data_IF_540311710487
#
_entry.id   IF_540311710487
#
_cell.length_a   1.000
_cell.length_b   1.000
_cell.length_c   1.000
_cell.angle_alpha   90.00
_cell.angle_beta   90.00
_cell.angle_gamma   90.00
#
_symmetry.space_group_name_H-M   'P 1'
#
loop_
_entity.id
_entity.type
_entity.pdbx_description
1 polymer ?
#
# COMPACT_ATOMS: atom_id res chain seq x y z
N UNK A 1 35.68 70.66 -49.99
CA UNK A 1 36.70 70.32 -49.50
C UNK A 1 36.62 69.70 -48.29
N UNK A 2 37.19 68.16 -49.04
CA UNK A 2 37.34 66.63 -47.86
C UNK A 2 36.75 66.60 -47.05
N UNK A 3 36.27 65.02 -46.47
CA UNK A 3 36.17 63.88 -46.07
C UNK A 3 35.43 64.06 -44.17
N UNK A 4 35.10 62.82 -44.00
CA UNK A 4 34.63 61.52 -44.54
C UNK A 4 34.16 60.94 -42.81
N UNK A 5 33.19 60.62 -42.80
CA UNK A 5 32.25 59.21 -42.12
C UNK A 5 32.71 59.54 -40.15
N UNK A 6 31.82 58.95 -39.48
CA UNK A 6 31.40 57.63 -39.50
C UNK A 6 30.68 57.70 -38.21
N UNK A 7 29.49 56.70 -38.44
CA UNK A 7 29.16 55.96 -36.94
C UNK A 7 29.35 56.19 -35.76
N UNK A 8 27.85 56.34 -35.15
CA UNK A 8 27.72 54.76 -33.56
C UNK A 8 28.01 55.74 -32.47
N UNK A 9 26.71 55.80 -31.43
CA UNK A 9 25.75 54.95 -30.71
C UNK A 9 26.87 55.25 -29.00
N UNK A 10 26.83 56.32 -28.44
CA UNK A 10 27.14 56.44 -26.75
C UNK A 10 26.55 55.07 -26.14
N UNK A 11 27.63 54.37 -25.72
CA UNK A 11 27.65 53.43 -24.52
C UNK A 11 27.48 54.42 -22.91
N UNK A 12 26.15 53.76 -22.37
CA UNK A 12 26.85 53.43 -20.99
C UNK A 12 25.33 53.01 -20.01
N UNK A 13 25.17 51.98 -19.47
CA UNK A 13 24.89 51.94 -17.91
C UNK A 13 22.89 52.00 -18.01
N UNK A 14 22.60 51.30 -17.11
CA UNK A 14 22.74 50.26 -16.67
C UNK A 14 21.32 49.66 -15.92
N UNK A 15 20.78 48.49 -15.66
CA UNK A 15 19.91 47.13 -15.16
C UNK A 15 19.69 46.44 -15.73
N UNK A 16 19.93 45.21 -16.38
CA UNK A 16 19.03 44.08 -16.39
C UNK A 16 18.94 43.51 -15.13
N UNK A 17 17.38 43.18 -14.55
CA UNK A 17 17.18 42.56 -13.87
C UNK A 17 17.26 41.08 -13.72
N UNK A 18 18.61 40.26 -13.51
CA UNK A 18 18.55 39.48 -13.26
C UNK A 18 17.75 38.68 -12.52
N UNK A 19 16.33 37.80 -12.50
CA UNK A 19 15.74 36.84 -12.43
C UNK A 19 16.25 35.74 -11.50
N UNK A 20 16.84 35.68 -10.31
CA UNK A 20 17.69 34.24 -9.96
C UNK A 20 16.91 33.61 -9.82
N UNK A 21 16.64 32.43 -11.08
CA UNK A 21 16.12 31.15 -10.91
C UNK A 21 17.05 30.63 -9.81
N UNK A 22 16.58 30.17 -8.52
CA UNK A 22 17.58 29.33 -6.98
C UNK A 22 16.38 28.81 -6.85
N UNK A 23 15.77 28.14 -7.45
CA UNK A 23 14.79 26.59 -6.94
C UNK A 23 14.57 25.99 -8.03
N UNK A 24 14.96 24.53 -6.91
CA UNK A 24 14.81 23.54 -7.41
C UNK A 24 15.73 22.59 -8.62
N UNK A 25 16.85 22.43 -8.63
CA UNK A 25 17.82 21.73 -8.87
C UNK A 25 18.24 21.06 -7.51
N UNK A 26 17.41 20.38 -6.86
CA UNK A 26 18.27 18.84 -6.08
C UNK A 26 18.76 17.71 -6.78
N UNK A 27 19.55 17.26 -6.27
CA UNK A 27 20.98 16.43 -7.49
C UNK A 27 20.06 15.45 -8.09
N UNK A 28 19.78 15.27 -9.21
CA UNK A 28 19.11 14.14 -9.79
C UNK A 28 20.72 13.16 -9.90
N UNK A 29 21.79 13.19 -9.61
CA UNK A 29 23.01 12.39 -9.86
C UNK A 29 23.20 11.19 -9.30
N UNK A 30 22.03 10.50 -8.05
CA UNK A 30 22.50 9.13 -7.27
C UNK A 30 21.04 8.99 -7.43
N UNK A 31 19.59 9.12 -7.92
CA UNK A 31 18.79 8.20 -8.31
C UNK A 31 19.56 7.13 -8.74
N UNK A 32 19.16 6.01 -7.53
CA UNK A 32 19.25 4.45 -8.77
C UNK A 32 18.36 4.15 -10.02
N UNK A 33 19.27 3.87 -10.74
CA UNK A 33 19.01 3.99 -12.44
C UNK A 33 17.85 2.51 -11.92
N UNK A 34 16.21 2.75 -12.96
CA UNK A 34 15.79 1.33 -13.00
C UNK A 34 16.37 0.27 -13.76
N UNK A 35 17.37 0.37 -13.74
CA UNK A 35 18.57 -0.91 -14.44
C UNK A 35 19.11 -1.56 -13.71
N UNK A 36 19.08 -0.88 -12.08
CA UNK A 36 20.27 -1.70 -11.00
C UNK A 36 19.26 -3.01 -9.92
N UNK A 37 18.13 -2.83 -10.57
CA UNK A 37 16.68 -3.34 -9.33
C UNK A 37 16.43 -4.41 -10.48
N UNK A 38 16.97 -5.64 -10.80
CA UNK A 38 16.62 -6.87 -11.22
C UNK A 38 16.34 -7.62 -10.61
N UNK A 39 15.10 -8.48 -10.55
CA UNK A 39 14.58 -9.32 -9.78
C UNK A 39 14.90 -11.09 -10.43
N UNK A 40 14.48 -12.02 -9.92
CA UNK A 40 14.83 -13.32 -10.51
C UNK A 40 13.66 -13.36 -11.28
N UNK A 41 13.81 -14.48 -12.20
CA UNK A 41 14.95 -14.47 -13.00
C UNK A 41 15.29 -13.30 -14.06
N UNK A 42 16.47 -13.08 -14.31
CA UNK A 42 17.61 -11.72 -14.83
C UNK A 42 16.67 -11.41 -15.63
N UNK A 43 16.52 -12.56 -16.91
CA UNK A 43 15.89 -12.52 -18.43
C UNK A 43 14.62 -11.98 -18.86
N UNK A 44 13.88 -12.33 -17.58
CA UNK A 44 12.63 -12.49 -17.53
C UNK A 44 12.17 -12.07 -16.19
N UNK A 45 12.15 -10.91 -15.55
CA UNK A 45 12.14 -10.55 -14.32
C UNK A 45 10.49 -10.70 -14.03
N UNK A 46 9.81 -11.34 -12.94
CA UNK A 46 8.61 -11.63 -12.90
C UNK A 46 8.01 -10.03 -12.26
N UNK A 47 8.29 -8.83 -11.85
CA UNK A 47 7.82 -7.91 -11.99
C UNK A 47 8.92 -6.81 -12.10
N UNK A 48 7.98 -5.35 -12.50
CA UNK A 48 9.08 -4.43 -13.06
C UNK A 48 9.76 -3.95 -12.31
N UNK A 49 11.20 -2.94 -12.59
CA UNK A 49 11.70 -1.75 -11.43
C UNK A 49 10.43 -0.96 -11.28
N UNK A 50 10.35 -0.57 -10.23
CA UNK A 50 9.78 0.67 -9.02
C UNK A 50 10.24 2.03 -10.01
N UNK A 51 8.97 3.05 -9.75
CA UNK A 51 8.09 2.94 -8.68
C UNK A 51 6.82 2.06 -9.80
N UNK A 52 5.88 1.14 -9.11
CA UNK A 52 4.75 0.62 -9.47
C UNK A 52 3.71 1.56 -9.93
N UNK A 53 2.95 1.85 -11.10
CA UNK A 53 1.72 2.41 -11.11
C UNK A 53 0.05 1.48 -11.52
N UNK A 54 -0.44 1.95 -10.54
CA UNK A 54 -1.91 2.06 -10.37
C UNK A 54 -2.98 2.56 -11.25
N UNK A 55 -3.55 1.98 -11.48
CA UNK A 55 -5.13 2.80 -12.25
C UNK A 55 -6.04 1.96 -12.60
N UNK A 56 -7.84 3.23 -11.90
CA UNK A 56 -9.14 2.60 -12.03
C UNK A 56 -8.95 1.70 -10.34
N UNK A 57 -8.06 2.26 -9.42
CA UNK A 57 -8.71 2.01 -7.95
C UNK A 57 -10.23 1.85 -7.24
N UNK A 58 -10.31 0.95 -6.97
CA UNK A 58 -11.47 0.68 -5.90
C UNK A 58 -11.19 0.21 -5.12
N UNK A 59 -11.25 0.61 -3.42
CA UNK A 59 -11.42 0.10 -2.42
C UNK A 59 -12.58 0.37 -2.00
N UNK A 60 -12.69 -1.28 -0.66
CA UNK A 60 -13.70 -0.98 0.56
C UNK A 60 -13.17 -1.25 1.72
N UNK A 61 -12.99 -0.14 2.72
CA UNK A 61 -13.03 -0.31 3.90
C UNK A 61 -13.63 -0.38 4.60
N UNK A 62 -13.22 -1.38 5.86
CA UNK A 62 -14.06 -1.87 6.47
C UNK A 62 -13.86 -2.16 8.28
N UNK A 63 -13.86 -0.57 8.99
CA UNK A 63 -13.37 -0.96 10.48
C UNK A 63 -14.12 -1.69 10.97
N UNK A 64 -13.17 -2.81 11.87
CA UNK A 64 -13.77 -3.75 12.58
C UNK A 64 -13.19 -3.82 14.12
N UNK A 65 -13.77 -5.03 14.75
CA UNK A 65 -13.32 -4.89 16.46
C UNK A 65 -12.90 -6.01 16.22
N UNK A 66 -11.94 -6.39 16.61
CA UNK A 66 -11.25 -8.14 16.87
C UNK A 66 -11.64 -8.30 18.01
N UNK A 67 -11.51 -9.76 18.47
CA UNK A 67 -11.79 -10.46 19.62
C UNK A 67 -10.31 -9.89 20.32
N UNK A 68 -10.42 -10.10 21.83
CA UNK A 68 -9.43 -9.29 22.58
C UNK A 68 -8.50 -10.51 22.94
N UNK A 69 -7.05 -9.41 22.62
CA UNK A 69 -5.66 -10.11 22.68
C UNK A 69 -5.30 -11.26 21.07
N UNK A 70 -6.83 -10.94 19.75
CA UNK A 70 -6.17 -11.57 18.77
C UNK A 70 -5.37 -10.63 17.85
N UNK A 71 -5.80 -9.56 17.85
CA UNK A 71 -3.88 -8.28 17.44
C UNK A 71 -2.54 -8.59 17.64
N UNK A 72 -2.85 -8.85 19.22
CA UNK A 72 -1.38 -9.21 20.00
C UNK A 72 -0.61 -10.80 19.34
N UNK A 73 -1.66 -11.55 19.57
CA UNK A 73 -1.47 -12.80 18.96
C UNK A 73 -0.78 -12.80 17.03
N UNK A 74 -1.55 -11.91 16.02
CA UNK A 74 -1.41 -11.57 14.87
C UNK A 74 -0.36 -10.91 14.31
N UNK A 75 -0.04 -9.89 15.23
CA UNK A 75 1.40 -8.83 15.17
C UNK A 75 2.45 -9.43 14.85
N UNK A 76 3.52 -9.26 14.24
CA UNK A 76 4.88 -9.94 13.89
C UNK A 76 5.72 -9.07 14.52
N UNK A 77 6.44 -9.76 15.71
CA UNK A 77 7.49 -9.08 16.23
C UNK A 77 8.84 -8.53 15.69
N UNK A 78 9.67 -7.29 15.75
CA UNK A 78 9.00 -6.38 16.98
C UNK A 78 8.27 -5.54 17.46
N UNK A 79 6.87 -5.34 16.22
CA UNK A 79 6.17 -4.33 16.66
C UNK A 79 5.06 -5.22 17.48
N UNK A 80 4.23 -4.57 18.33
CA UNK A 80 3.39 -4.16 19.35
C UNK A 80 2.04 -3.32 19.08
N UNK A 81 0.99 -4.25 19.01
CA UNK A 81 -0.35 -3.04 18.63
C UNK A 81 -0.56 -1.73 19.44
N UNK A 82 -1.05 -0.95 19.19
CA UNK A 82 -1.52 -0.08 19.58
C UNK A 82 -3.13 0.20 20.08
N UNK A 83 -3.12 0.91 20.85
CA UNK A 83 -4.45 1.57 21.60
C UNK A 83 -4.95 -0.20 22.31
N UNK A 84 -6.27 0.43 23.07
CA UNK A 84 -6.71 -0.84 23.49
C UNK A 84 -8.35 -1.75 23.10
N UNK A 85 -8.65 -0.57 21.85
CA UNK A 85 -10.11 -1.04 21.26
C UNK A 85 -9.85 -2.33 20.59
N UNK A 86 -8.92 -2.67 20.28
CA UNK A 86 -8.71 -4.24 19.11
C UNK A 86 -9.45 -3.66 18.13
N UNK A 87 -9.01 -2.35 17.26
CA UNK A 87 -9.53 -2.85 16.06
C UNK A 87 -8.76 -2.94 14.93
N UNK A 88 -9.40 -3.40 13.56
CA UNK A 88 -8.27 -3.22 12.66
C UNK A 88 -9.53 -2.81 11.72
N UNK A 89 -8.65 -2.66 10.14
CA UNK A 89 -9.36 -2.78 8.99
C UNK A 89 -9.50 -3.63 8.34
N UNK A 90 -10.14 -3.79 7.42
CA UNK A 90 -10.42 -5.02 6.52
C UNK A 90 -10.28 -4.23 4.94
N UNK A 91 -9.34 -4.23 4.90
CA UNK A 91 -9.05 -3.79 2.65
C UNK A 91 -9.39 -4.25 2.05
N UNK A 92 -10.35 -4.23 1.20
CA UNK A 92 -10.64 -4.87 -0.01
C UNK A 92 -9.87 -3.76 -1.69
N UNK A 93 -9.10 -4.32 -1.91
CA UNK A 93 -8.45 -3.61 -3.30
C UNK A 93 -9.16 -4.27 -4.23
N UNK A 94 -9.27 -3.67 -5.69
CA UNK A 94 -9.79 -3.75 -7.05
C UNK A 94 -8.73 -2.77 -7.91
N UNK A 95 -7.85 -3.30 -8.26
CA UNK A 95 -7.31 -2.14 -9.87
C UNK A 95 -7.25 -3.24 -10.69
N UNK A 96 -7.90 -2.09 -11.81
CA UNK A 96 -8.13 -2.57 -13.22
C UNK A 96 -7.06 -2.61 -14.37
N UNK A 97 -5.68 -2.11 -13.17
CA UNK A 97 -5.16 -1.61 -14.37
C UNK A 97 -3.75 -1.43 -13.49
N UNK A 98 -2.61 -2.33 -13.72
CA UNK A 98 -1.36 -1.95 -12.97
C UNK A 98 -0.31 -2.27 -14.20
N UNK A 99 0.76 -0.98 -14.32
CA UNK A 99 1.61 -0.81 -14.92
C UNK A 99 1.02 -0.57 -16.54
N UNK A 100 0.14 0.17 -16.64
CA UNK A 100 -0.62 0.20 -18.27
C UNK A 100 -0.28 -0.64 -18.85
N UNK A 101 -0.23 -2.55 -18.12
CA UNK A 101 -0.50 -3.63 -19.51
C UNK A 101 -2.15 -4.60 -18.76
N UNK A 102 -2.67 -3.54 -18.86
CA UNK A 102 -4.26 -4.53 -18.17
C UNK A 102 -4.51 -5.13 -17.46
N UNK A 103 -3.53 -5.23 -16.59
CA UNK A 103 -4.03 -6.64 -15.21
C UNK A 103 -4.65 -6.03 -14.39
N UNK A 104 -5.79 -7.09 -14.10
CA UNK A 104 -6.52 -6.66 -13.42
C UNK A 104 -6.18 -7.50 -12.12
N UNK A 105 -6.26 -6.52 -10.69
CA UNK A 105 -5.56 -7.52 -9.72
C UNK A 105 -6.72 -6.74 -8.53
N UNK A 106 -6.68 -7.83 -7.67
CA UNK A 106 -8.00 -7.84 -6.32
C UNK A 106 -6.75 -8.24 -5.16
N UNK A 107 -7.11 -7.43 -4.30
CA UNK A 107 -6.19 -7.86 -3.18
C UNK A 107 -7.37 -8.00 -1.62
N UNK A 108 -7.04 -8.37 -0.85
CA UNK A 108 -7.72 -8.34 0.72
C UNK A 108 -6.89 -8.30 2.17
N UNK A 109 -6.44 -7.03 2.60
CA UNK A 109 -5.70 -7.05 3.36
C UNK A 109 -6.18 -6.99 4.98
N UNK A 110 -5.88 -7.76 5.49
CA UNK A 110 -6.47 -6.78 7.10
C UNK A 110 -5.11 -6.25 7.56
N UNK A 111 -5.27 -5.17 8.28
CA UNK A 111 -4.53 -4.12 8.63
C UNK A 111 -4.59 -3.68 10.30
N UNK A 112 -3.33 -3.59 10.80
CA UNK A 112 -4.10 -2.97 12.26
C UNK A 112 -2.90 -1.95 12.55
N UNK A 113 -3.37 -0.70 13.78
CA UNK A 113 -3.02 -0.01 14.37
C UNK A 113 -1.38 -0.82 14.94
N UNK A 114 0.04 -0.32 14.77
CA UNK A 114 0.78 -0.93 15.81
C UNK A 114 2.01 0.42 16.01
N UNK A 115 2.76 0.36 16.66
CA UNK A 115 4.37 0.56 16.86
C UNK A 115 5.26 -0.22 16.71
N UNK A 116 6.19 0.49 16.66
CA UNK A 116 7.59 -0.04 16.53
C UNK A 116 8.64 1.28 17.49
N UNK A 117 9.24 0.72 18.62
CA UNK A 117 9.73 1.74 19.40
C UNK A 117 9.10 3.17 19.19
N UNK A 118 9.49 4.22 19.43
CA UNK A 118 8.57 5.43 19.04
C UNK A 118 8.01 6.04 18.02
N UNK A 119 7.87 5.01 17.28
CA UNK A 119 6.76 5.40 16.00
C UNK A 119 5.77 4.25 15.65
N UNK A 120 4.49 5.08 15.76
CA UNK A 120 3.02 4.70 15.68
C UNK A 120 2.62 4.77 13.99
N UNK A 121 2.19 3.74 13.64
CA UNK A 121 1.38 3.63 12.23
C UNK A 121 0.71 2.17 11.81
N UNK A 122 0.77 1.56 11.34
CA UNK A 122 -0.29 0.23 10.67
C UNK A 122 0.87 -0.80 10.34
N UNK A 123 -0.02 -2.01 10.26
CA UNK A 123 0.85 -2.73 9.55
C UNK A 123 0.16 -3.79 9.10
N UNK A 124 0.39 -4.26 7.76
CA UNK A 124 -0.80 -5.80 6.95
C UNK A 124 -0.57 -6.91 7.99
N UNK A 125 -1.52 -7.16 8.46
CA UNK A 125 -1.30 -8.79 9.43
C UNK A 125 -1.09 -9.92 8.60
N UNK A 126 -2.04 -10.17 7.61
CA UNK A 126 -1.65 -10.53 6.13
C UNK A 126 -2.78 -9.96 5.69
N UNK A 127 -2.00 -10.71 3.80
CA UNK A 127 -2.84 -9.98 2.91
C UNK A 127 -2.68 -11.48 1.67
N UNK A 128 -3.99 -11.41 1.24
CA UNK A 128 -4.57 -12.17 -0.24
C UNK A 128 -4.61 -11.79 -1.40
N UNK A 129 -4.39 -12.25 -2.11
CA UNK A 129 -4.12 -11.11 -3.52
C UNK A 129 -4.25 -12.42 -4.58
N UNK A 130 -4.61 -11.90 -5.62
CA UNK A 130 -5.10 -13.17 -7.04
C UNK A 130 -3.53 -12.73 -8.30
N UNK A 131 -2.61 -11.67 -8.08
CA UNK A 131 -1.66 -11.28 -8.55
C UNK A 131 -0.42 -12.21 -8.07
N UNK A 132 0.22 -13.16 -9.33
CA UNK A 132 1.60 -13.68 -8.84
C UNK A 132 3.06 -12.16 -8.64
N UNK A 133 2.41 -11.23 -9.67
CA UNK A 133 3.49 -10.17 -9.55
C UNK A 133 3.40 -9.29 -8.55
N UNK A 134 2.32 -9.22 -7.97
CA UNK A 134 1.70 -8.69 -6.52
C UNK A 134 2.44 -9.23 -5.52
N UNK A 135 2.47 -10.30 -5.56
CA UNK A 135 2.74 -11.08 -4.56
C UNK A 135 4.28 -11.48 -4.04
N UNK A 136 4.92 -11.47 -5.25
CA UNK A 136 5.79 -11.66 -5.34
C UNK A 136 6.87 -10.26 -4.91
N UNK A 137 5.89 -9.01 -5.63
CA UNK A 137 6.62 -7.60 -5.22
C UNK A 137 6.24 -7.32 -3.69
N UNK A 138 5.20 -7.27 -3.59
CA UNK A 138 4.86 -7.11 -2.33
C UNK A 138 5.44 -7.69 -0.93
N UNK A 139 6.12 -9.47 -1.19
CA UNK A 139 6.73 -9.41 -0.16
C UNK A 139 8.59 -9.32 -0.29
N UNK A 140 9.16 -9.30 -1.43
CA UNK A 140 10.31 -9.25 -1.84
C UNK A 140 10.67 -7.80 -1.51
N UNK A 141 10.17 -6.57 -1.89
CA UNK A 141 10.29 -5.62 -2.18
C UNK A 141 10.32 -5.04 -0.70
N UNK A 142 9.07 -5.06 -0.17
CA UNK A 142 8.18 -4.50 1.35
C UNK A 142 8.25 -5.25 2.62
N UNK A 143 8.23 -6.68 2.03
CA UNK A 143 7.80 -7.50 3.25
C UNK A 143 6.28 -7.51 3.50
N UNK A 144 5.20 -7.22 2.54
CA UNK A 144 3.75 -7.71 2.93
C UNK A 144 3.40 -9.26 3.37
N UNK A 145 2.75 -9.61 3.70
CA UNK A 145 2.58 -10.95 4.40
C UNK A 145 1.38 -11.05 3.19
N UNK A 146 1.76 -11.72 1.99
CA UNK A 146 0.88 -11.61 1.32
C UNK A 146 0.62 -13.32 1.19
N UNK A 147 -0.05 -14.11 0.97
CA UNK A 147 -0.61 -15.81 -0.15
C UNK A 147 -1.84 -15.85 -1.06
N UNK A 148 -1.59 -16.07 -2.11
CA UNK A 148 -2.30 -16.53 -3.41
C UNK A 148 -3.99 -16.79 -2.66
N UNK A 149 -4.83 -16.16 -3.54
CA UNK A 149 -6.02 -16.19 -3.06
C UNK A 149 -7.10 -16.22 -4.92
N UNK A 150 -8.02 -16.96 -4.63
CA UNK A 150 -9.18 -17.01 -5.14
C UNK A 150 -10.09 -15.65 -5.05
N UNK A 151 -10.21 -14.45 -5.41
CA UNK A 151 -10.82 -13.55 -4.73
C UNK A 151 -11.87 -12.92 -6.08
N UNK A 152 -13.27 -13.40 -6.05
CA UNK A 152 -14.46 -12.89 -6.50
C UNK A 152 -14.94 -11.53 -6.33
N UNK A 153 -15.27 -10.40 -6.66
CA UNK A 153 -15.67 -9.45 -6.34
C UNK A 153 -17.22 -9.51 -7.19
N UNK A 154 -18.37 -9.32 -6.73
CA UNK A 154 -19.76 -9.25 -7.74
C UNK A 154 -20.60 -8.19 -7.38
N UNK A 155 -20.99 -7.26 -7.80
CA UNK A 155 -21.71 -5.88 -8.06
C UNK A 155 -23.12 -6.94 -7.49
N UNK A 156 -23.84 -6.45 -6.46
CA UNK A 156 -25.31 -6.43 -6.34
C UNK A 156 -26.00 -5.52 -6.08
N UNK A 157 -27.09 -5.80 -6.26
CA UNK A 157 -27.94 -4.27 -6.24
C UNK A 157 -27.92 -3.39 -5.06
N UNK A 158 -27.49 -3.77 -4.30
CA UNK A 158 -27.34 -2.48 -3.25
C UNK A 158 -26.03 -2.00 -2.80
N UNK A 159 -25.09 -3.00 -3.50
CA UNK A 159 -23.23 -2.92 -3.13
C UNK A 159 -22.31 -3.77 -3.80
N UNK A 160 -21.99 -4.36 -3.16
CA UNK A 160 -20.90 -5.72 -3.62
C UNK A 160 -20.83 -6.82 -2.74
N UNK A 161 -20.85 -8.05 -3.12
CA UNK A 161 -20.29 -9.64 -2.14
C UNK A 161 -18.77 -9.78 -2.86
N UNK A 162 -17.78 -9.79 -2.12
CA UNK A 162 -16.52 -10.32 -2.11
C UNK A 162 -16.68 -11.51 -1.47
N UNK A 163 -15.95 -12.60 -2.00
CA UNK A 163 -15.25 -13.61 -1.63
C UNK A 163 -14.50 -13.97 -1.62
N UNK A 164 -13.51 -14.83 -0.82
CA UNK A 164 -11.81 -14.97 -0.70
C UNK A 164 -11.56 -16.39 -0.13
N UNK A 165 -10.98 -17.54 -1.53
CA UNK A 165 -10.69 -18.89 -0.99
C UNK A 165 -9.39 -18.94 -1.20
N UNK A 166 -8.82 -20.54 -0.92
CA UNK A 166 -7.98 -20.66 -1.57
C UNK A 166 -7.61 -21.10 -2.86
N UNK A 167 -6.69 -20.95 -3.74
CA UNK A 167 -6.36 -21.52 -5.22
C UNK A 167 -7.03 -23.32 -4.56
N UNK A 168 -7.29 -23.33 -6.19
CA UNK A 168 -7.87 -24.56 -6.88
C UNK A 168 -6.58 -25.95 -6.09
N UNK A 169 -5.39 -25.55 -6.26
CA UNK A 169 -4.86 -26.78 -6.32
C UNK A 169 -4.28 -26.74 -4.33
N UNK A 170 -4.87 -25.68 -3.49
CA UNK A 170 -4.80 -25.96 -1.77
C UNK A 170 -6.86 -26.30 -1.84
N UNK A 171 -7.47 -26.55 -2.33
CA UNK A 171 -8.66 -27.20 -2.54
C UNK A 171 -10.01 -26.19 -2.06
N UNK A 172 -9.50 -25.20 -2.60
CA UNK A 172 -10.77 -23.84 -2.89
C UNK A 172 -11.18 -23.29 -1.42
N UNK A 173 -10.80 -24.13 -0.01
CA UNK A 173 -10.91 -23.46 1.14
C UNK A 173 -11.50 -22.36 1.00
N UNK A 174 -12.66 -21.77 1.91
CA UNK A 174 -13.14 -20.73 1.75
C UNK A 174 -12.38 -19.88 3.08
N UNK A 175 -11.99 -18.88 2.60
CA UNK A 175 -11.39 -17.47 3.74
C UNK A 175 -11.58 -16.93 4.42
N UNK A 176 -13.14 -16.34 3.19
CA UNK A 176 -13.74 -14.70 3.68
C UNK A 176 -14.95 -14.60 2.95
N UNK A 177 -15.85 -14.43 3.31
CA UNK A 177 -17.01 -13.25 2.82
C UNK A 177 -17.54 -12.40 3.10
N UNK A 178 -17.41 -11.37 2.47
CA UNK A 178 -17.60 -9.95 2.35
C UNK A 178 -18.81 -9.40 1.99
N UNK A 179 -19.77 -9.26 2.63
CA UNK A 179 -20.94 -8.41 1.68
C UNK A 179 -20.90 -6.40 1.97
N UNK A 180 -20.77 -5.87 1.53
CA UNK A 180 -20.76 -4.33 1.59
C UNK A 180 -22.44 -4.08 1.26
N UNK A 181 -23.26 -2.88 1.77
CA UNK A 181 -23.91 -2.30 1.34
C UNK A 181 -24.32 -0.49 1.50
N UNK A 182 -24.29 0.03 0.49
CA UNK A 182 -24.33 1.49 0.39
C UNK A 182 -25.47 2.18 1.28
N UNK A 183 -25.75 2.97 2.35
CA UNK A 183 -26.19 3.45 3.18
C UNK A 183 -25.54 5.27 3.33
N UNK A 184 -26.66 6.28 3.50
CA UNK A 184 -26.78 7.12 3.19
C UNK A 184 -26.63 7.79 4.50
N UNK A 185 -27.47 7.67 5.98
CA UNK A 185 -27.86 7.45 7.12
C UNK A 185 -27.09 6.57 8.11
N UNK A 186 -25.40 6.83 8.00
CA UNK A 186 -24.63 6.36 9.05
C UNK A 186 -23.95 7.36 10.30
N UNK A 187 -23.97 6.67 11.43
CA UNK A 187 -23.32 7.55 12.54
C UNK A 187 -21.36 8.00 12.06
N UNK A 188 -21.03 8.92 12.61
CA UNK A 188 -19.92 9.71 12.34
C UNK A 188 -18.72 8.36 13.30
N UNK A 189 -18.27 7.63 12.70
CA UNK A 189 -17.32 6.45 13.42
C UNK A 189 -15.54 7.50 13.34
N UNK A 190 -15.09 7.58 14.11
CA UNK A 190 -13.40 7.71 13.98
C UNK A 190 -12.75 6.47 13.63
N UNK A 191 -11.80 7.23 12.38
CA UNK A 191 -11.32 5.84 12.28
C UNK A 191 -9.93 6.01 12.88
N UNK A 192 -9.02 4.73 13.11
CA UNK A 192 -7.88 5.07 13.22
C UNK A 192 -7.09 5.64 11.92
N UNK A 193 -5.56 6.26 12.41
CA UNK A 193 -4.35 7.25 11.67
C UNK A 193 -3.51 5.58 11.26
N UNK A 194 -3.63 5.77 9.82
CA UNK A 194 -3.31 4.41 8.92
C UNK A 194 -2.01 4.43 8.43
N UNK A 195 -0.93 5.63 8.64
CA UNK A 195 0.07 5.70 7.94
C UNK A 195 0.81 6.47 9.30
N UNK A 196 2.79 5.68 9.33
CA UNK A 196 3.25 5.38 7.99
C UNK A 196 2.85 4.09 8.04
N UNK A 197 2.86 2.78 7.20
CA UNK A 197 3.17 1.36 7.44
C UNK A 197 4.27 0.59 7.70
N UNK A 198 4.25 0.00 8.08
CA UNK A 198 5.46 -0.55 9.24
C UNK A 198 5.26 -2.19 8.19
N UNK A 199 6.14 -2.74 7.81
CA UNK A 199 6.45 -4.10 7.76
C UNK A 199 7.68 -4.91 8.12
N UNK A 200 7.57 -6.28 8.57
CA UNK A 200 8.57 -7.09 8.67
C UNK A 200 8.84 -7.52 7.66
N UNK A 201 9.83 -7.24 6.58
CA UNK A 201 10.47 -8.38 6.03
C UNK A 201 11.46 -9.16 6.43
N UNK A 202 11.22 -10.48 6.61
CA UNK A 202 12.20 -11.69 6.88
C UNK A 202 12.12 -12.86 5.39
N UNK A 203 13.23 -12.67 5.08
CA UNK A 203 13.52 -14.06 4.28
C UNK A 203 14.29 -15.00 5.08
N UNK A 204 14.00 -16.47 5.31
CA UNK A 204 14.44 -17.50 5.66
C UNK A 204 15.75 -17.66 5.02
N UNK A 205 17.20 -18.35 5.64
CA UNK A 205 18.01 -18.76 4.97
C UNK A 205 17.91 -20.22 4.26
N UNK A 206 18.43 -20.48 3.20
CA UNK A 206 18.65 -21.53 2.36
C UNK A 206 19.00 -22.90 3.44
N UNK A 207 19.90 -22.64 4.40
CA UNK A 207 20.71 -22.98 5.21
C UNK A 207 21.01 -22.46 6.62
N UNK A 208 20.59 -23.73 7.11
CA UNK A 208 21.04 -23.37 8.55
C UNK A 208 22.50 -22.94 9.15
N UNK A 209 23.40 -22.42 8.70
CA UNK A 209 24.57 -22.15 9.05
C UNK A 209 24.65 -20.09 8.36
N UNK A 210 22.90 -20.17 7.70
CA UNK A 210 23.25 -18.91 7.11
C UNK A 210 22.28 -18.00 8.05
N UNK A 211 22.02 -16.94 8.76
CA UNK A 211 21.26 -16.23 9.50
C UNK A 211 19.84 -15.95 8.11
N UNK A 212 18.79 -15.74 9.12
CA UNK A 212 17.78 -14.79 8.31
C UNK A 212 18.17 -13.29 8.04
N UNK A 213 17.17 -13.06 6.99
CA UNK A 213 17.48 -11.79 7.00
C UNK A 213 16.10 -11.35 7.02
N UNK A 214 15.98 -10.01 8.25
CA UNK A 214 15.29 -10.11 9.07
C UNK A 214 15.46 -8.10 8.85
N UNK A 215 13.93 -6.84 8.28
CA UNK A 215 14.42 -5.73 8.46
C UNK A 215 12.64 -5.32 8.80
N UNK A 216 12.99 -4.19 9.41
CA UNK A 216 11.79 -3.00 9.46
C UNK A 216 11.72 -2.02 8.32
N UNK A 217 11.13 -2.36 7.54
CA UNK A 217 10.35 -1.78 6.24
C UNK A 217 9.15 -0.27 7.06
N UNK A 218 9.36 0.71 6.58
CA UNK A 218 8.77 1.77 7.10
C UNK A 218 8.49 2.52 5.47
N UNK A 219 6.87 2.42 5.70
CA UNK A 219 6.43 3.42 4.13
C UNK A 219 5.93 4.65 4.45
N UNK A 220 6.29 5.74 3.78
CA UNK A 220 5.60 7.23 4.37
C UNK A 220 6.49 7.74 5.73
N UNK A 221 7.82 7.06 6.15
CA UNK A 221 7.95 7.40 7.05
C UNK A 221 8.19 8.80 7.36
N UNK A 222 8.67 9.92 5.92
CA UNK A 222 9.06 11.19 5.50
C UNK A 222 8.30 12.02 5.13
N UNK A 223 6.82 11.33 4.82
CA UNK A 223 6.34 12.12 4.02
C UNK A 223 5.18 13.12 5.67
N UNK A 224 5.22 14.28 4.89
CA UNK A 224 4.78 14.81 6.13
C UNK A 224 2.95 14.73 6.20
N UNK A 225 2.30 14.09 7.24
CA UNK A 225 0.56 13.89 7.06
C UNK A 225 0.22 12.49 6.04
N UNK A 226 1.13 11.08 6.10
CA UNK A 226 0.58 10.10 5.53
C UNK A 226 -0.76 9.46 6.22
N UNK A 227 -1.39 10.04 6.60
CA UNK A 227 -3.19 9.93 7.13
C UNK A 227 -3.54 9.00 5.82
N UNK A 228 -2.98 8.38 5.06
CA UNK A 228 -3.82 7.34 3.85
C UNK A 228 -2.57 6.51 3.81
N UNK A 229 -2.65 5.20 3.55
CA UNK A 229 -2.04 4.23 3.36
C UNK A 229 -1.59 3.93 1.61
N UNK A 230 -0.70 3.51 1.00
CA UNK A 230 -0.02 3.89 -0.07
C UNK A 230 -0.60 3.49 -1.27
N UNK A 231 -2.07 2.47 -0.93
CA UNK A 231 -2.98 1.90 -1.72
C UNK A 231 -4.13 2.42 -1.62
N UNK A 232 -4.12 2.96 -0.91
CA UNK A 232 -5.58 3.90 -0.20
C UNK A 232 -6.03 5.03 -1.29
N UNK A 233 -7.02 5.26 -2.49
CA UNK A 233 -7.24 6.28 -3.06
C UNK A 233 -7.56 7.60 -2.13
N UNK A 234 -7.50 8.85 -2.54
CA UNK A 234 -8.02 9.94 -2.15
C UNK A 234 -9.57 10.16 -2.40
N UNK A 235 -10.50 10.50 -0.95
CA UNK A 235 -11.48 10.52 -1.06
C UNK A 235 -12.19 11.58 -2.80
N UNK A 236 -13.41 10.91 -3.13
CA UNK A 236 -13.52 11.00 -4.63
C UNK A 236 -15.04 11.50 -4.38
N UNK A 237 -15.55 12.27 -5.97
CA UNK A 237 -17.05 12.24 -5.54
C UNK A 237 -17.65 11.01 -5.70
N UNK A 238 -17.50 10.08 -6.07
CA UNK A 238 -18.02 8.92 -6.52
C UNK A 238 -17.65 7.70 -5.25
N UNK A 239 -17.49 8.39 -4.07
CA UNK A 239 -17.30 7.80 -2.55
C UNK A 239 -18.43 7.58 -1.95
N UNK A 240 -18.94 6.27 -1.38
CA UNK A 240 -19.80 5.91 -0.90
C UNK A 240 -19.36 5.27 0.49
N UNK A 241 -20.63 5.43 1.72
CA UNK A 241 -20.69 5.10 2.97
C UNK A 241 -21.73 3.65 2.95
N UNK A 242 -20.72 2.80 3.97
CA UNK A 242 -22.41 1.82 3.91
C UNK A 242 -22.25 1.07 5.62
N UNK A 243 -22.87 -0.15 5.57
CA UNK A 243 -22.74 -1.21 6.40
C UNK A 243 -22.22 -2.91 5.60
N UNK A 244 -21.56 -3.32 6.19
CA UNK A 244 -20.73 -4.47 5.85
C UNK A 244 -21.34 -5.42 7.04
N UNK A 245 -21.13 -6.65 6.44
CA UNK A 245 -21.05 -8.15 6.79
C UNK A 245 -19.95 -8.92 7.17
N UNK A 246 -18.73 -9.81 7.77
CA UNK A 246 -17.51 -10.09 7.03
C UNK A 246 -17.73 -11.41 8.25
N UNK A 247 -17.43 -12.44 7.63
CA UNK A 247 -17.29 -13.93 8.07
C UNK A 247 -16.10 -13.85 7.27
N UNK A 248 -14.98 -14.92 8.44
CA UNK A 248 -14.00 -15.30 8.34
C UNK A 248 -13.84 -16.97 8.40
N UNK A 249 -13.48 -17.41 7.71
CA UNK A 249 -13.39 -19.38 7.85
C UNK A 249 -12.14 -19.67 8.29
N UNK A 250 -11.87 -20.95 8.98
CA UNK A 250 -10.24 -21.62 9.31
C UNK A 250 -9.90 -22.37 7.92
N UNK A 251 -8.82 -22.37 7.40
CA UNK A 251 -8.60 -23.60 6.80
C UNK A 251 -7.06 -23.77 7.37
N UNK A 252 -6.43 -24.89 7.09
CA UNK A 252 -4.94 -25.78 7.38
C UNK A 252 -4.06 -24.97 7.39
N UNK A 253 -3.77 -23.70 6.94
CA UNK A 253 -2.54 -23.22 6.62
C UNK A 253 -3.06 -21.75 7.08
N UNK A 254 -4.55 -21.40 7.30
CA UNK A 254 -5.65 -19.81 7.52
C UNK A 254 -6.40 -20.11 8.63
N UNK A 255 -5.96 -20.31 10.01
CA UNK A 255 -6.61 -20.22 10.98
C UNK A 255 -7.04 -18.84 11.59
N UNK A 256 -8.01 -18.51 10.53
CA UNK A 256 -8.72 -16.32 10.27
C UNK A 256 -9.71 -16.31 11.50
N UNK A 257 -10.36 -17.33 12.20
CA UNK A 257 -11.51 -16.99 12.47
C UNK A 257 -11.19 -16.52 14.18
N UNK A 258 -9.80 -16.80 14.55
CA UNK A 258 -9.51 -16.03 15.97
C UNK A 258 -9.21 -14.52 15.99
N UNK A 259 -9.38 -13.97 14.32
CA UNK A 259 -9.12 -12.71 14.33
C UNK A 259 -9.96 -12.04 13.83
N UNK A 260 -11.52 -12.87 13.10
CA UNK A 260 -13.12 -12.81 12.66
C UNK A 260 -13.45 -11.73 13.73
N UNK A 261 -14.19 -10.71 13.16
CA UNK A 261 -14.51 -9.46 13.83
C UNK A 261 -15.69 -9.63 14.58
N UNK A 262 -15.67 -9.26 15.53
CA UNK A 262 -16.71 -9.52 16.76
C UNK A 262 -17.98 -8.27 16.45
N UNK A 263 -17.43 -7.44 15.81
CA UNK A 263 -18.72 -6.28 15.48
C UNK A 263 -17.86 -5.40 14.23
N UNK A 264 -18.81 -5.33 12.92
CA UNK A 264 -18.30 -4.64 12.04
C UNK A 264 -18.88 -3.11 12.86
N UNK A 265 -17.98 -2.21 12.20
CA UNK A 265 -18.04 -0.64 13.24
C UNK A 265 -18.21 0.83 12.48
N UNK A 266 -17.83 0.49 10.69
CA UNK A 266 -18.24 1.51 9.98
C UNK A 266 -17.34 0.53 7.99
N UNK A 267 -18.53 1.51 7.37
CA UNK A 267 -17.59 0.79 6.04
C UNK A 267 -17.63 1.90 5.08
N UNK A 268 -16.56 2.02 4.22
CA UNK A 268 -16.40 3.03 2.73
C UNK A 268 -16.08 2.33 2.32
N UNK A 269 -16.50 2.85 0.87
CA UNK A 269 -15.72 2.79 -0.58
C UNK A 269 -15.26 4.41 -1.49
N UNK A 270 -14.08 3.96 -1.97
CA UNK A 270 -13.51 5.06 -2.80
C UNK A 270 -13.29 4.52 -3.93
N UNK A 271 -13.21 5.13 -5.10
CA UNK A 271 -12.96 5.30 -6.18
C UNK A 271 -11.94 5.94 -6.53
N UNK A 272 -11.32 5.70 -7.58
CA UNK A 272 -10.13 6.39 -8.25
C UNK A 272 -10.22 5.86 -9.29
N UNK A 273 -10.70 7.26 -10.50
CA UNK A 273 -10.39 6.96 -12.15
C UNK A 273 -9.30 7.25 -12.29
N UNK A 274 -8.21 6.98 -13.55
CA UNK A 274 -6.98 7.01 -14.19
C UNK A 274 -5.80 6.78 -13.19
N UNK A 275 -5.07 7.39 -12.95
CA UNK A 275 -3.28 6.94 -12.44
C UNK A 275 -3.40 7.26 -11.16
N UNK A 276 -3.26 6.66 -10.59
CA UNK A 276 -2.21 7.57 -9.32
C UNK A 276 -1.53 8.17 -9.24
N UNK A 277 -1.28 9.17 -8.66
CA UNK A 277 -0.39 10.60 -8.47
C UNK A 277 0.72 10.09 -8.39
N UNK A 278 1.00 9.15 -7.65
CA UNK A 278 1.68 8.75 -7.38
C UNK A 278 2.56 7.14 -6.89
N UNK A 279 3.52 6.51 -7.73
CA UNK A 279 3.91 5.07 -8.08
C UNK A 279 4.39 4.78 -6.61
N UNK A 280 3.61 3.24 -6.05
CA UNK A 280 4.42 2.61 -4.93
C UNK A 280 5.98 2.31 -5.22
N UNK A 281 6.76 3.08 -4.53
CA UNK A 281 8.15 2.70 -4.60
C UNK A 281 9.09 3.88 -5.10
N UNK A 282 10.31 4.30 -4.34
CA UNK A 282 11.43 4.72 -4.45
C UNK A 282 11.21 5.71 -3.11
N UNK A 283 10.01 6.49 -3.05
CA UNK A 283 9.97 7.91 -2.29
C UNK A 283 9.31 7.49 -0.72
N UNK A 284 9.83 8.06 0.04
CA UNK A 284 9.37 7.98 1.41
C UNK A 284 9.47 6.38 2.01
N UNK A 285 9.99 5.23 0.92
CA UNK A 285 9.85 4.05 1.94
C UNK A 285 11.59 3.87 2.42
N UNK A 286 11.50 3.36 3.24
CA UNK A 286 13.00 3.00 4.20
C UNK A 286 13.27 1.62 4.80
N UNK A 287 14.45 1.25 4.86
CA UNK A 287 15.13 -0.19 5.72
C UNK A 287 15.45 0.96 6.75
N UNK A 288 14.29 0.71 8.37
CA UNK A 288 14.87 1.23 8.71
C UNK A 288 15.52 0.76 10.36
N UNK A 289 15.60 -0.67 10.34
CA UNK A 289 16.43 -1.39 10.92
C UNK A 289 16.69 -2.74 10.21
N UNK A 290 17.60 -3.63 10.68
CA UNK A 290 18.32 -4.70 10.31
C UNK A 290 18.41 -5.69 11.29
N UNK A 291 18.08 -6.96 11.16
CA UNK A 291 18.94 -7.62 12.42
C UNK A 291 18.71 -9.01 12.14
N UNK A 292 19.32 -9.88 12.41
CA UNK A 292 19.93 -11.37 12.20
C UNK A 292 19.56 -12.25 13.16
N UNK A 293 18.83 -13.66 13.07
CA UNK A 293 17.75 -14.77 13.81
C UNK A 293 18.63 -15.40 13.10
#
# INVERSE_FOLDING_TARGET
MKIRNLCFVLTAISTLIVFSLTGFAQDKKDAPKRADFIPSPIFSPVYPPLPHHFSDVYTIQILCKAPKGALKRATMPPMEPVGDEETFILLLGWTQDVEKGGYNVHEVAINAPVKWKDKVGNTTLIEYIDSDMGLIAGREIYGWPKKMAEITWTKTQTGWMVVVNKMKDQGSVPLMKIEYTVSKNLPEVKWPDMGPVLLVRRIPPASLSTPSINQMICLGCDTPQASVGPLEAAPGPDDTRGTATVQFFDGPHDPLTFLGPTKVLDAKMTSLKGEMPFGLGLDGTKVVEQWEE
#
